data_IF_873212729415
#
_entry.id   IF_873212729415
#
_cell.length_a   1.000
_cell.length_b   1.000
_cell.length_c   1.000
_cell.angle_alpha   90.00
_cell.angle_beta   90.00
_cell.angle_gamma   90.00
#
_symmetry.space_group_name_H-M   'P 1'
#
loop_
_entity.id
_entity.type
_entity.pdbx_description
1 polymer ?
#
# COMPACT_ATOMS: atom_id res chain seq x y z
N UNK A 1 -1.15 18.62 -7.35
CA UNK A 1 -0.65 17.15 -7.79
C UNK A 1 -0.33 15.95 -6.40
N UNK A 2 -0.85 15.26 -6.77
CA UNK A 2 -1.04 13.72 -5.77
C UNK A 2 -1.10 12.50 -6.42
N UNK A 3 -0.48 11.48 -6.17
CA UNK A 3 -0.52 10.18 -6.30
C UNK A 3 -1.46 9.56 -5.26
N UNK A 4 -2.83 8.87 -5.73
CA UNK A 4 -3.84 8.79 -4.43
C UNK A 4 -4.03 6.96 -4.84
N UNK A 5 -3.20 6.17 -4.17
CA UNK A 5 -3.44 4.42 -3.81
C UNK A 5 -4.76 4.56 -3.10
N UNK A 6 -5.60 3.26 -3.53
CA UNK A 6 -6.57 3.05 -3.17
C UNK A 6 -6.45 1.26 -3.01
N UNK A 7 -6.18 0.61 -1.65
CA UNK A 7 -5.76 -0.59 -1.69
C UNK A 7 -7.54 -1.23 -1.20
N UNK A 8 -7.43 -2.45 -2.34
CA UNK A 8 -9.33 -3.74 -1.92
C UNK A 8 -8.65 -4.89 -2.32
N UNK A 9 -8.86 -5.30 -1.21
CA UNK A 9 -9.16 -6.79 -0.25
C UNK A 9 -10.27 -7.78 -1.15
N UNK A 10 -10.58 -8.14 -2.34
CA UNK A 10 -11.61 -8.89 -2.39
C UNK A 10 -12.31 -9.95 -1.41
N UNK A 11 -13.60 -9.90 -1.21
CA UNK A 11 -14.15 -10.38 0.07
C UNK A 11 -13.48 -9.83 1.53
N UNK A 12 -13.34 -8.67 1.59
CA UNK A 12 -12.68 -7.76 3.07
C UNK A 12 -13.42 -6.31 2.95
N UNK A 13 -12.74 -5.86 1.63
CA UNK A 13 -13.12 -4.97 1.69
C UNK A 13 -12.12 -3.60 1.20
N UNK A 14 -12.26 -1.95 1.52
CA UNK A 14 -11.62 -1.16 1.22
C UNK A 14 -10.25 -0.82 2.61
N UNK A 15 -8.97 -0.34 2.11
CA UNK A 15 -8.35 -0.23 3.09
C UNK A 15 -8.49 1.55 2.97
N UNK A 16 -7.87 2.35 4.00
CA UNK A 16 -7.38 3.68 3.65
C UNK A 16 -6.85 4.00 2.58
N UNK A 17 -7.09 5.44 1.41
CA UNK A 17 -6.18 5.72 0.93
C UNK A 17 -4.87 6.41 1.25
N UNK A 18 -3.68 5.95 0.40
CA UNK A 18 -2.52 6.38 0.63
C UNK A 18 -2.35 7.84 -0.47
N UNK A 19 -2.06 9.22 0.20
CA UNK A 19 -1.94 10.11 -0.44
C UNK A 19 0.29 10.42 -0.46
N UNK A 20 0.60 10.40 -1.88
CA UNK A 20 2.09 10.95 -1.87
C UNK A 20 1.70 12.48 -2.78
N UNK A 21 1.96 13.45 -2.15
CA UNK A 21 2.07 14.62 -2.96
C UNK A 21 3.69 14.70 -4.08
N UNK A 22 3.42 15.04 -5.23
CA UNK A 22 4.35 15.53 -6.15
C UNK A 22 4.49 17.03 -6.12
N UNK A 23 6.14 17.18 -5.77
CA UNK A 23 6.48 18.78 -5.52
C UNK A 23 7.23 19.42 -6.71
N UNK A 24 6.70 20.41 -7.31
CA UNK A 24 6.81 21.27 -8.65
C UNK A 24 8.14 21.08 -9.38
N UNK A 25 8.93 20.29 -8.64
CA UNK A 25 9.89 20.62 -9.79
C UNK A 25 10.39 19.05 -10.33
N UNK A 26 9.24 17.99 -10.20
CA UNK A 26 9.32 16.62 -10.54
C UNK A 26 7.79 16.16 -11.61
N UNK A 27 7.38 17.54 -12.03
CA UNK A 27 6.17 17.54 -12.93
C UNK A 27 6.41 16.99 -13.87
N UNK A 28 7.61 16.71 -14.31
CA UNK A 28 7.76 15.91 -15.81
C UNK A 28 7.99 14.36 -16.07
N UNK A 29 8.12 13.82 -15.02
CA UNK A 29 7.56 12.26 -14.91
C UNK A 29 8.38 11.75 -13.53
N UNK A 30 7.74 10.80 -12.98
CA UNK A 30 8.20 9.79 -11.92
C UNK A 30 8.36 8.93 -11.94
N UNK A 31 9.33 8.53 -11.08
CA UNK A 31 9.68 6.75 -10.94
C UNK A 31 9.65 6.59 -9.24
N UNK A 32 9.06 5.66 -8.70
CA UNK A 32 8.78 5.35 -6.87
C UNK A 32 8.27 4.12 -7.10
N UNK A 33 7.86 3.80 -5.95
CA UNK A 33 7.79 2.44 -5.25
C UNK A 33 6.66 2.18 -3.91
N UNK A 34 5.86 1.43 -4.66
CA UNK A 34 5.01 1.22 -3.61
C UNK A 34 5.46 0.44 -2.68
N UNK A 35 5.56 0.67 -0.80
CA UNK A 35 5.34 -0.27 0.13
C UNK A 35 4.32 -0.44 1.29
N UNK A 36 4.11 -1.86 0.49
CA UNK A 36 3.18 -2.69 1.76
C UNK A 36 3.43 -2.86 2.63
N UNK A 37 2.40 -2.49 3.60
CA UNK A 37 3.10 -3.02 5.64
C UNK A 37 2.34 -3.84 5.69
N UNK A 38 2.29 -5.36 5.89
CA UNK A 38 1.80 -6.49 5.83
C UNK A 38 1.82 -6.88 7.51
N UNK A 39 0.87 -7.28 8.44
CA UNK A 39 0.86 -7.63 9.45
C UNK A 39 1.89 -8.99 9.58
N UNK A 40 2.18 -9.60 10.61
CA UNK A 40 2.81 -10.44 10.23
C UNK A 40 2.15 -11.57 10.85
N UNK A 41 0.94 -11.79 11.02
CA UNK A 41 0.13 -12.84 11.08
C UNK A 41 0.05 -14.01 10.14
N UNK A 42 0.84 -15.07 9.83
CA UNK A 42 0.73 -15.47 8.79
C UNK A 42 -1.04 -15.99 8.14
N UNK A 43 -1.65 -15.74 9.01
CA UNK A 43 -3.45 -16.19 8.20
C UNK A 43 -3.73 -15.10 7.64
N UNK A 44 -3.79 -13.71 7.87
CA UNK A 44 -3.92 -12.60 7.08
C UNK A 44 -3.36 -12.61 5.11
N UNK A 45 -2.20 -13.78 5.29
CA UNK A 45 -1.78 -13.67 3.68
C UNK A 45 -2.37 -14.88 2.75
N UNK A 46 -3.26 -15.63 3.89
CA UNK A 46 -4.12 -16.48 2.93
C UNK A 46 -5.15 -16.14 1.88
N UNK A 47 -5.13 -15.19 1.43
CA UNK A 47 -6.06 -14.24 0.91
C UNK A 47 -5.24 -13.93 -0.53
N UNK A 48 -5.46 -15.07 -2.06
CA UNK A 48 -4.59 -14.73 -2.95
C UNK A 48 -4.37 -13.66 -3.91
N UNK A 49 -5.25 -12.51 -3.44
CA UNK A 49 -4.71 -11.25 -4.45
C UNK A 49 -5.42 -10.19 -3.69
N UNK A 50 -4.70 -8.84 -3.50
CA UNK A 50 -4.76 -7.42 -3.33
C UNK A 50 -4.66 -7.06 -4.80
N UNK A 51 -5.67 -5.73 -4.75
CA UNK A 51 -6.16 -4.91 -5.96
C UNK A 51 -5.56 -3.68 -5.59
N UNK A 52 -4.59 -2.99 -6.01
CA UNK A 52 -3.99 -1.69 -6.15
C UNK A 52 -4.80 -0.66 -7.11
N UNK A 53 -5.08 0.23 -7.44
CA UNK A 53 -5.63 1.03 -7.67
C UNK A 53 -4.62 2.65 -8.06
N UNK A 54 -4.32 3.35 -8.64
CA UNK A 54 -3.45 4.25 -8.43
C UNK A 54 -4.02 5.50 -9.11
N UNK A 55 -4.39 6.54 -8.84
CA UNK A 55 -4.64 7.87 -9.66
C UNK A 55 -3.91 9.00 -9.72
N UNK A 56 -3.59 9.55 -10.99
CA UNK A 56 -3.33 10.39 -10.29
C UNK A 56 -4.03 12.06 -10.16
N UNK A 57 -3.86 13.07 -9.11
CA UNK A 57 -4.80 13.79 -9.18
C UNK A 57 -3.90 15.51 -9.39
N UNK A 58 -4.47 16.25 -10.66
CA UNK A 58 -4.00 17.47 -10.53
C UNK A 58 -3.93 18.57 -9.49
N UNK A 59 -3.16 19.87 -9.77
CA UNK A 59 -3.40 20.67 -8.42
C UNK A 59 -5.17 21.52 -9.00
N UNK A 60 -5.95 21.34 -9.68
CA UNK A 60 -6.76 21.75 -9.80
C UNK A 60 -8.52 20.81 -9.27
N UNK A 61 -7.87 19.35 -8.71
CA UNK A 61 -8.46 18.64 -8.47
C UNK A 61 -8.60 17.55 -9.54
N UNK A 62 -8.73 17.27 -10.88
CA UNK A 62 -8.75 16.14 -11.95
C UNK A 62 -8.61 15.34 -12.03
N UNK A 63 -8.44 14.38 -11.76
CA UNK A 63 -8.26 12.86 -11.82
C UNK A 63 -8.33 12.17 -12.79
N UNK A 64 -6.42 11.48 -13.04
CA UNK A 64 -6.47 10.53 -14.16
C UNK A 64 -7.29 9.58 -14.39
N UNK A 65 -7.02 8.56 -15.51
CA UNK A 65 -8.07 7.42 -15.69
C UNK A 65 -7.08 6.76 -14.68
N UNK A 66 -7.62 5.65 -14.12
CA UNK A 66 -6.69 4.87 -13.13
C UNK A 66 -5.98 3.47 -13.23
N UNK A 67 -4.76 3.24 -13.19
CA UNK A 67 -4.34 2.14 -13.02
C UNK A 67 -4.44 0.93 -11.80
N UNK A 68 -5.05 -0.19 -12.22
CA UNK A 68 -4.83 -1.32 -11.51
C UNK A 68 -3.77 -1.94 -11.41
N UNK A 69 -3.51 -2.69 -10.48
CA UNK A 69 -2.38 -4.16 -10.46
C UNK A 69 -2.59 -4.68 -9.22
N UNK A 70 -3.03 -5.99 -9.19
CA UNK A 70 -2.97 -7.14 -9.22
C UNK A 70 -2.05 -7.75 -8.54
N UNK A 71 -1.56 -7.60 -7.01
CA UNK A 71 -0.77 -8.17 -6.07
C UNK A 71 -1.29 -9.37 -5.73
N UNK A 72 0.05 -10.06 -5.49
CA UNK A 72 -0.21 -11.49 -4.77
C UNK A 72 0.65 -11.65 -4.17
N UNK A 73 0.44 -12.39 -2.88
CA UNK A 73 1.38 -12.65 -2.01
C UNK A 73 1.64 -14.01 -2.13
N UNK A 74 3.04 -14.54 -2.54
CA UNK A 74 3.29 -16.32 -1.83
C UNK A 74 4.03 -16.23 -0.66
N UNK A 75 3.41 -16.76 0.48
CA UNK A 75 4.45 -16.86 1.85
C UNK A 75 5.25 -18.19 1.68
N UNK A 76 6.55 -18.07 1.50
CA UNK A 76 7.59 -18.90 1.65
C UNK A 76 8.49 -18.24 2.78
N UNK A 77 8.75 -19.29 3.30
CA UNK A 77 9.56 -18.99 4.55
C UNK A 77 10.54 -18.59 4.05
N UNK A 78 11.45 -18.17 3.00
CA UNK A 78 12.67 -18.09 2.75
C UNK A 78 13.16 -16.45 1.32
N UNK A 79 11.41 -15.69 1.74
CA UNK A 79 11.93 -14.63 0.91
C UNK A 79 12.50 -13.21 1.98
N UNK A 80 13.87 -13.20 1.36
CA UNK A 80 14.65 -11.89 1.47
C UNK A 80 14.06 -10.58 0.83
N UNK A 81 14.61 -9.82 1.06
CA UNK A 81 14.08 -8.25 0.57
C UNK A 81 14.90 -8.58 -0.55
N UNK A 82 13.51 -8.29 -1.79
CA UNK A 82 13.84 -8.04 -2.94
C UNK A 82 14.74 -6.65 -3.38
N UNK A 83 15.68 -7.31 -4.03
CA UNK A 83 16.37 -5.72 -4.20
C UNK A 83 16.05 -5.13 -5.51
N UNK A 84 15.87 -3.89 -5.66
CA UNK A 84 15.54 -3.11 -6.53
C UNK A 84 16.33 -4.21 -7.92
N UNK A 85 15.16 -4.31 -8.74
CA UNK A 85 15.72 -4.70 -10.33
C UNK A 85 17.01 -3.33 -10.45
N UNK A 86 17.75 -3.91 -11.29
CA UNK A 86 18.94 -2.90 -11.76
C UNK A 86 17.88 -1.84 -12.98
N UNK A 87 16.96 -2.34 -13.90
CA UNK A 87 16.32 -1.52 -15.31
C UNK A 87 15.34 -0.77 -14.15
N UNK A 88 14.96 -0.36 -12.87
CA UNK A 88 14.59 0.52 -11.87
C UNK A 88 15.39 1.13 -10.96
N UNK A 89 16.78 1.23 -10.98
CA UNK A 89 18.25 1.80 -10.04
C UNK A 89 17.83 3.09 -10.55
N UNK A 90 17.36 3.74 -11.52
CA UNK A 90 17.42 5.21 -11.88
C UNK A 90 16.12 5.55 -10.75
N UNK A 91 15.08 4.60 -10.64
CA UNK A 91 14.15 5.34 -9.57
C UNK A 91 14.33 5.68 -8.26
N UNK A 92 15.40 4.93 -7.67
CA UNK A 92 16.07 4.81 -6.39
C UNK A 92 16.81 6.39 -6.88
N UNK A 93 17.37 7.01 -7.36
CA UNK A 93 18.16 7.95 -7.27
C UNK A 93 16.77 9.65 -7.55
N UNK A 94 15.65 9.64 -8.36
CA UNK A 94 14.71 10.45 -8.52
C UNK A 94 14.01 10.06 -7.65
N UNK A 95 13.62 9.74 -6.51
CA UNK A 95 12.61 9.39 -5.79
C UNK A 95 11.27 10.01 -5.23
N UNK A 96 10.47 10.34 -5.99
CA UNK A 96 9.39 11.12 -5.69
C UNK A 96 8.92 11.28 -4.24
N UNK A 97 8.47 10.11 -3.80
CA UNK A 97 7.67 9.83 -2.97
C UNK A 97 7.43 8.22 -2.63
N UNK A 98 7.57 7.82 -1.08
CA UNK A 98 6.74 6.63 -1.24
C UNK A 98 5.17 6.33 -0.97
N UNK A 99 4.75 5.76 -1.43
CA UNK A 99 3.19 5.41 -1.46
C UNK A 99 3.40 4.19 -0.10
N UNK A 100 2.63 4.41 0.76
CA UNK A 100 2.32 3.57 2.04
C UNK A 100 1.30 2.97 2.49
N UNK A 101 0.93 1.69 2.33
CA UNK A 101 -0.28 1.54 3.04
C UNK A 101 -0.55 0.32 4.04
N UNK A 102 -0.74 0.46 5.07
CA UNK A 102 -0.58 -0.23 6.23
C UNK A 102 -2.00 -1.11 6.04
N UNK A 103 -1.88 -2.67 5.87
CA UNK A 103 -2.86 -3.26 5.90
C UNK A 103 -2.73 -4.38 7.33
N UNK A 104 -4.19 -3.69 7.78
CA UNK A 104 -4.41 -4.43 9.21
C UNK A 104 -5.10 -5.98 8.81
N UNK A 105 -4.90 -6.97 10.25
CA UNK A 105 -5.27 -7.83 9.74
C UNK A 105 -6.75 -7.69 11.45
N UNK A 106 -8.16 -8.40 10.47
CA UNK A 106 -8.96 -8.11 11.08
C UNK A 106 -9.03 -9.20 12.22
N UNK A 107 -8.47 -10.37 12.92
CA UNK A 107 -7.81 -10.87 13.50
C UNK A 107 -7.90 -10.20 15.12
N UNK A 108 -6.92 -9.13 15.07
CA UNK A 108 -6.50 -8.44 15.95
C UNK A 108 -7.62 -7.37 16.53
N UNK A 109 -8.56 -6.86 15.45
CA UNK A 109 -9.42 -5.73 16.06
C UNK A 109 -10.57 -6.77 17.54
N UNK A 110 -10.71 -7.79 17.47
CA UNK A 110 -11.39 -8.76 18.09
C UNK A 110 -10.75 -9.04 19.78
N UNK A 111 -10.00 -8.23 19.63
CA UNK A 111 -9.28 -8.64 21.39
C UNK A 111 -9.04 -7.49 22.28
N UNK A 112 -9.09 -6.14 21.74
CA UNK A 112 -9.41 -5.70 22.40
C UNK A 112 -10.93 -5.08 23.08
N UNK A 113 -11.46 -5.95 23.22
CA UNK A 113 -12.83 -5.95 23.65
C UNK A 113 -13.39 -6.95 25.64
N UNK A 114 -12.36 -6.92 25.99
CA UNK A 114 -12.65 -8.00 27.23
C UNK A 114 -11.84 -7.49 28.55
N UNK A 115 -11.23 -6.22 28.85
CA UNK A 115 -10.44 -6.15 30.17
C UNK A 115 -11.63 -4.59 31.11
N UNK A 116 -12.51 -5.82 30.94
CA UNK A 116 -13.86 -4.76 32.32
C UNK A 116 -13.17 -4.98 33.56
N UNK A 117 -11.77 -5.37 33.89
CA UNK A 117 -11.76 -5.66 35.32
C UNK A 117 -12.64 -4.87 35.93
N UNK A 118 -13.75 -5.28 36.61
CA UNK A 118 -14.68 -4.27 37.41
C UNK A 118 -14.45 -5.04 38.98
N UNK A 119 -12.89 -4.73 40.04
CA UNK A 119 -13.04 -5.02 41.38
C UNK A 119 -13.45 -3.97 41.94
N UNK A 120 -14.31 -3.64 43.05
CA UNK A 120 -13.94 -3.60 44.34
C UNK A 120 -14.39 -5.05 45.19
#
# INVERSE_FOLDING_TARGET
HSIITQLVQPGIGYYPPDFTYIKEADREGFAGYLILRTPRDNNFLLWESVEATLTLQDCEGNKSEPVTLTLRFENKPSFKPQEVPEKWQMATNNKLGTIQVEIRSIIDDNKEGDSGRLIP
#
